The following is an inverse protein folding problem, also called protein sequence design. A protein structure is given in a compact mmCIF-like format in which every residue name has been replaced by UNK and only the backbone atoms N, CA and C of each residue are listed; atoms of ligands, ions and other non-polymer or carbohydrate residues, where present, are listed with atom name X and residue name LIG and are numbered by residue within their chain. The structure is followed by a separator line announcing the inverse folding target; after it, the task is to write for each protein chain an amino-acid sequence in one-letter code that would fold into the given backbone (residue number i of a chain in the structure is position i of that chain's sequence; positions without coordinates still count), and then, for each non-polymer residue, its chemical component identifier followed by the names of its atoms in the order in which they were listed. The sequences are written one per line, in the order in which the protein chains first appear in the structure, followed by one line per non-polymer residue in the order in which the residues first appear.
data_IF_421185969354
#
_entry.id   IF_421185969354
#
_cell.length_a   1.000
_cell.length_b   1.000
_cell.length_c   1.000
_cell.angle_alpha   90.00
_cell.angle_beta   90.00
_cell.angle_gamma   90.00
#
_symmetry.space_group_name_H-M   'P 1'
#
loop_
_entity.id
_entity.type
_entity.pdbx_description
1 polymer ?
#
# COMPACT_ATOMS: atom_id res chain seq x y z
N UNK A 1 -24.10 -7.22 -6.30
CA UNK A 1 -23.42 -7.40 -4.16
C UNK A 1 -22.59 -6.15 -4.55
N UNK A 2 -22.73 -4.63 -4.35
CA UNK A 2 -22.30 -3.81 -4.80
C UNK A 2 -23.04 -2.46 -4.19
N UNK A 3 -22.81 -3.33 -2.84
CA UNK A 3 -23.46 -1.44 -1.76
C UNK A 3 -22.95 -1.72 -0.28
N UNK A 4 -21.73 -2.42 0.18
CA UNK A 4 -21.94 -2.79 1.03
C UNK A 4 -21.08 -1.61 2.00
N UNK A 5 -21.13 -0.30 1.66
CA UNK A 5 -19.95 0.90 2.04
C UNK A 5 -20.42 2.35 1.60
N UNK A 6 -20.65 3.06 2.46
CA UNK A 6 -21.15 4.59 1.91
C UNK A 6 -20.11 5.21 1.38
N UNK A 7 -20.46 5.79 0.57
CA UNK A 7 -19.73 7.06 -0.13
C UNK A 7 -19.14 7.94 0.05
N UNK A 8 -20.56 8.61 0.81
CA UNK A 8 -20.12 9.83 1.16
C UNK A 8 -18.98 9.84 2.25
N UNK A 9 -18.88 9.24 3.59
CA UNK A 9 -17.80 8.62 4.03
C UNK A 9 -16.33 8.90 3.06
N UNK A 10 -15.72 10.48 3.02
CA UNK A 10 -14.67 10.42 2.60
C UNK A 10 -13.48 9.52 3.44
N UNK A 11 -13.14 8.62 3.33
CA UNK A 11 -12.26 7.70 3.94
C UNK A 11 -10.81 7.73 3.58
N UNK A 12 -10.11 8.24 4.67
CA UNK A 12 -8.64 8.43 4.26
C UNK A 12 -8.14 7.60 3.81
N UNK A 13 -7.65 7.83 2.04
CA UNK A 13 -7.36 6.83 1.55
C UNK A 13 -5.10 7.08 1.76
N UNK A 14 -4.50 5.81 1.45
CA UNK A 14 -3.55 5.74 1.14
C UNK A 14 -2.96 6.62 0.01
N UNK A 15 -1.48 7.06 0.17
CA UNK A 15 -0.98 7.42 -1.01
C UNK A 15 -0.73 6.04 -2.11
N UNK A 16 -0.59 5.49 -3.12
CA UNK A 16 -0.12 4.63 -3.99
C UNK A 16 1.63 4.90 -3.68
N UNK A 17 2.60 4.26 -3.64
CA UNK A 17 3.79 3.95 -3.29
C UNK A 17 4.22 4.37 -4.94
N UNK A 18 5.44 5.62 -5.02
CA UNK A 18 6.33 5.64 -5.91
C UNK A 18 7.49 4.89 -6.41
N UNK A 19 8.21 5.24 -7.47
CA UNK A 19 9.08 4.35 -7.83
C UNK A 19 10.30 5.03 -7.25
N UNK A 20 10.47 6.17 -6.52
CA UNK A 20 11.60 6.68 -5.63
C UNK A 20 11.58 6.42 -4.49
N UNK A 21 10.42 5.55 -3.90
CA UNK A 21 10.63 5.75 -2.32
C UNK A 21 11.79 4.75 -1.56
N UNK A 22 11.92 4.12 -2.53
CA UNK A 22 13.60 3.08 -2.07
C UNK A 22 14.78 3.91 -2.03
N UNK A 23 14.56 5.40 -2.82
CA UNK A 23 15.89 6.19 -2.74
C UNK A 23 16.20 7.58 -2.11
N UNK A 24 14.97 7.70 -1.79
CA UNK A 24 14.20 8.88 -1.31
C UNK A 24 15.42 9.29 0.19
N UNK A 25 15.58 10.85 0.38
CA UNK A 25 15.90 10.59 1.73
C UNK A 25 14.92 10.26 3.26
N UNK A 26 15.23 10.02 4.05
CA UNK A 26 14.30 9.53 5.30
C UNK A 26 12.97 10.24 5.33
N UNK A 27 11.83 9.42 5.79
CA UNK A 27 10.56 10.37 5.89
C UNK A 27 10.45 11.78 6.65
N UNK A 28 9.33 12.06 6.23
CA UNK A 28 9.01 13.80 6.91
C UNK A 28 7.50 13.53 7.17
N UNK A 29 7.40 14.17 8.43
CA UNK A 29 6.28 14.70 8.87
C UNK A 29 5.11 15.42 7.88
N UNK A 30 4.07 14.58 7.70
CA UNK A 30 2.91 14.96 6.12
C UNK A 30 2.93 16.38 6.64
N UNK A 31 2.89 17.03 8.10
CA UNK A 31 2.33 18.92 7.98
C UNK A 31 4.06 19.14 7.87
N UNK A 32 5.16 18.87 7.87
CA UNK A 32 6.42 19.58 7.74
C UNK A 32 6.54 19.59 5.93
N UNK A 33 6.07 18.50 5.40
CA UNK A 33 5.97 18.23 4.08
C UNK A 33 5.52 19.57 3.43
N UNK A 34 4.47 19.42 4.01
CA UNK A 34 2.85 20.30 3.07
C UNK A 34 3.73 22.08 3.70
N UNK A 35 3.93 22.51 4.49
CA UNK A 35 4.34 23.80 4.72
C UNK A 35 5.65 23.86 3.96
N UNK A 36 6.59 22.75 3.61
CA UNK A 36 7.57 23.51 2.19
C UNK A 36 6.86 22.86 0.97
N UNK A 37 5.71 23.09 0.80
CA UNK A 37 5.49 22.94 -0.75
C UNK A 37 5.22 21.75 -1.36
N UNK A 38 5.27 20.88 -0.34
CA UNK A 38 5.67 19.54 -1.04
C UNK A 38 4.28 18.44 -0.50
N UNK A 39 3.93 17.06 -1.34
CA UNK A 39 2.85 16.44 -0.77
C UNK A 39 3.37 15.54 0.09
N UNK A 40 2.90 15.07 0.81
CA UNK A 40 3.49 13.88 1.81
C UNK A 40 3.60 12.60 0.97
N UNK A 41 5.05 11.36 1.08
CA UNK A 41 4.43 10.38 0.62
C UNK A 41 4.00 9.56 1.41
N UNK A 42 3.72 8.11 0.52
CA UNK A 42 3.77 7.18 1.48
C UNK A 42 4.62 6.78 2.89
N UNK A 43 5.67 6.83 2.62
CA UNK A 43 6.45 6.65 3.55
C UNK A 43 6.40 7.62 4.65
N UNK A 44 6.07 9.26 4.73
CA UNK A 44 5.53 9.77 5.32
C UNK A 44 4.48 9.48 6.03
N UNK A 45 3.24 9.12 5.49
CA UNK A 45 2.44 8.70 6.13
C UNK A 45 2.23 7.66 7.24
N UNK A 46 2.76 6.31 6.31
CA UNK A 46 2.89 5.13 7.67
C UNK A 46 3.92 5.74 8.71
N UNK A 47 4.98 6.10 8.11
CA UNK A 47 5.73 6.49 9.45
C UNK A 47 5.60 7.08 10.34
N UNK A 48 4.98 8.06 10.33
CA UNK A 48 4.45 9.17 11.31
C UNK A 48 2.97 9.82 11.75
N UNK A 49 1.87 9.06 10.77
CA UNK A 49 0.48 9.13 11.02
C UNK A 49 -0.12 7.88 11.43
N UNK A 50 0.71 6.78 11.45
CA UNK A 50 0.13 5.44 12.14
C UNK A 50 1.15 5.12 13.65
N UNK A 51 0.09 4.22 14.50
CA UNK A 51 0.61 4.43 15.96
C UNK A 51 1.01 2.99 15.77
N UNK A 52 1.90 2.54 14.88
CA UNK A 52 2.05 1.22 14.49
C UNK A 52 3.42 1.07 15.58
N UNK A 53 4.07 0.16 15.95
CA UNK A 53 5.40 0.16 16.68
C UNK A 53 6.21 -1.11 15.45
N UNK A 54 7.54 -0.97 14.87
CA UNK A 54 7.60 -1.54 13.64
C UNK A 54 8.16 -3.10 14.60
N UNK A 55 8.79 -3.20 15.83
CA UNK A 55 9.28 -4.37 16.53
C UNK A 55 7.88 -5.63 16.73
N UNK A 56 6.32 -4.67 16.26
CA UNK A 56 5.91 -5.82 16.14
C UNK A 56 5.69 -6.72 14.78
N UNK A 57 6.71 -7.84 14.89
CA UNK A 57 7.17 -8.49 14.00
C UNK A 57 6.16 -9.68 13.60
N UNK A 58 5.84 -9.94 12.67
CA UNK A 58 5.10 -10.95 12.23
C UNK A 58 5.14 -12.18 13.50
N UNK A 59 4.76 -12.02 14.17
CA UNK A 59 4.67 -13.32 15.21
C UNK A 59 4.53 -14.79 14.90
N UNK A 60 4.11 -14.68 14.03
CA UNK A 60 3.99 -15.96 12.95
C UNK A 60 3.99 -15.77 11.51
N UNK A 61 5.09 -16.95 10.59
CA UNK A 61 5.17 -16.76 9.53
C UNK A 61 4.24 -16.91 8.73
N UNK A 62 3.40 -16.40 8.08
CA UNK A 62 2.01 -16.60 7.33
C UNK A 62 0.74 -16.03 7.71
N UNK A 63 1.03 -15.23 9.04
CA UNK A 63 -0.42 -14.59 9.93
C UNK A 63 -0.24 -13.31 10.22
N UNK A 64 -0.59 -12.25 9.39
CA UNK A 64 -0.61 -10.93 9.13
C UNK A 64 -1.50 -10.68 10.65
N UNK A 65 -1.47 -9.89 11.72
CA UNK A 65 -2.25 -9.66 12.69
C UNK A 65 -2.22 -7.82 12.60
N UNK A 66 -3.46 -7.39 11.97
CA UNK A 66 -3.76 -6.36 11.59
C UNK A 66 -5.08 -5.62 12.80
N UNK A 67 -4.40 -4.95 14.08
CA UNK A 67 -5.51 -5.09 14.96
C UNK A 67 -5.99 -3.57 14.28
N UNK A 68 -7.22 -2.91 14.43
CA UNK A 68 -7.83 -1.96 14.15
C UNK A 68 -7.07 -0.51 14.99
N UNK A 69 -6.77 -0.75 15.64
CA UNK A 69 -6.12 0.58 16.62
C UNK A 69 -4.94 1.06 15.71
N UNK A 70 -4.53 0.40 14.95
CA UNK A 70 -2.86 0.55 14.21
C UNK A 70 -2.89 1.91 12.95
N UNK A 71 -4.56 1.51 12.58
CA UNK A 71 -4.82 2.63 11.39
C UNK A 71 -5.32 3.73 11.53
N UNK A 72 -6.01 4.05 12.70
CA UNK A 72 -6.07 5.26 12.98
C UNK A 72 -7.04 5.94 11.86
N UNK A 73 -6.95 7.07 11.61
CA UNK A 73 -8.26 7.52 10.27
C UNK A 73 -8.47 6.63 9.49
N UNK A 74 -7.04 5.66 8.81
CA UNK A 74 -7.07 4.69 7.54
C UNK A 74 -7.20 3.76 8.10
N UNK A 75 -8.03 3.22 9.03
CA UNK A 75 -8.98 2.14 9.34
C UNK A 75 -9.75 1.62 8.43
N UNK A 76 -10.94 1.93 8.02
CA UNK A 76 -12.09 2.26 7.29
C UNK A 76 -11.07 1.53 5.76
N UNK A 77 -10.06 2.34 5.01
CA UNK A 77 -9.95 1.75 4.26
C UNK A 77 -9.17 0.63 4.23
N UNK A 78 -8.33 0.34 5.73
CA UNK A 78 -7.23 -0.79 5.39
C UNK A 78 -8.74 -1.80 5.82
N UNK A 79 -9.32 -1.57 6.32
CA UNK A 79 -10.60 -2.82 6.44
C UNK A 79 -11.22 -3.32 5.49
N UNK A 80 -11.26 -2.34 4.57
CA UNK A 80 -12.01 -2.54 3.13
C UNK A 80 -11.20 -3.45 1.70
N UNK A 81 -9.47 -2.97 2.32
CA UNK A 81 -8.11 -3.60 1.50
C UNK A 81 -8.33 -5.05 1.83
N UNK A 82 -8.50 -5.35 3.16
CA UNK A 82 -8.05 -6.85 3.93
C UNK A 82 -9.70 -7.28 3.59
N UNK A 83 -10.64 -7.17 3.03
CA UNK A 83 -11.91 -7.93 2.60
C UNK A 83 -11.83 -8.09 1.13
N UNK A 84 -10.96 -7.29 0.64
CA UNK A 84 -10.65 -7.43 -1.12
C UNK A 84 -9.81 -7.92 -1.04
N UNK A 85 -8.29 -8.27 -0.46
CA UNK A 85 -7.30 -9.32 -0.16
C UNK A 85 -7.62 -10.68 0.18
N UNK A 86 -8.63 -10.87 1.22
CA UNK A 86 -8.63 -12.22 1.29
C UNK A 86 -7.49 -12.26 2.72
N UNK A 87 -6.97 -11.50 3.24
CA UNK A 87 -6.17 -11.53 4.22
C UNK A 87 -5.84 -9.86 4.75
N UNK A 88 -5.04 -9.97 6.37
CA UNK A 88 -5.06 -8.95 7.19
C UNK A 88 -3.83 -7.86 6.25
N UNK A 89 -3.80 -6.83 6.58
CA UNK A 89 -3.01 -6.18 6.26
C UNK A 89 -1.34 -6.04 7.21
N UNK A 90 -0.14 -6.21 6.11
CA UNK A 90 0.84 -6.30 6.87
C UNK A 90 1.50 -4.85 7.86
N UNK A 91 2.35 -5.11 8.31
CA UNK A 91 2.95 -4.20 9.25
C UNK A 91 3.23 -3.15 8.25
N UNK A 92 3.05 -1.80 8.32
CA UNK A 92 3.52 -0.45 7.33
C UNK A 92 4.43 -0.32 6.98
N UNK A 93 5.29 -0.63 8.32
CA UNK A 93 6.96 -0.16 8.72
C UNK A 93 7.46 -0.79 9.66
N UNK A 94 9.03 -0.84 8.86
CA UNK A 94 10.11 -1.61 9.73
C UNK A 94 11.50 -0.23 10.23
N UNK A 95 12.16 -0.62 10.82
CA UNK A 95 12.90 -0.50 11.10
C UNK A 95 14.19 -0.45 9.84
N UNK A 96 15.06 1.15 9.73
CA UNK A 96 15.72 1.23 8.57
C UNK A 96 17.08 0.97 9.15
N UNK A 97 18.66 0.43 8.44
CA UNK A 97 19.52 0.19 8.87
C UNK A 97 20.18 1.31 10.16
N UNK A 98 19.54 2.72 10.36
CA UNK A 98 19.85 3.42 10.93
C UNK A 98 19.15 3.45 12.37
N UNK A 99 18.22 3.12 12.49
CA UNK A 99 17.16 2.65 13.57
C UNK A 99 15.89 3.57 12.83
N UNK A 100 15.92 4.25 11.92
CA UNK A 100 14.97 5.31 11.71
C UNK A 100 13.84 4.50 11.38
N UNK A 101 12.05 4.66 11.70
CA UNK A 101 11.35 4.07 10.59
C UNK A 101 10.99 4.12 9.60
N UNK A 102 10.72 3.14 8.27
CA UNK A 102 10.49 3.48 7.01
C UNK A 102 9.03 2.62 6.86
N UNK A 103 8.63 2.61 5.73
CA UNK A 103 8.17 2.32 4.75
C UNK A 103 8.33 0.15 4.82
N UNK A 104 7.52 -0.80 5.12
CA UNK A 104 7.74 -2.06 4.45
C UNK A 104 7.47 -2.11 3.40
N UNK A 105 8.27 -3.12 2.42
CA UNK A 105 7.85 -3.17 1.55
C UNK A 105 6.84 -4.12 1.21
N UNK A 106 7.08 -4.85 1.73
CA UNK A 106 5.35 -5.75 2.03
C UNK A 106 4.32 -5.19 2.39
N UNK A 107 4.06 -4.34 2.56
CA UNK A 107 2.85 -3.13 2.87
C UNK A 107 2.69 -2.35 1.34
N UNK A 108 3.63 -1.62 0.79
CA UNK A 108 3.30 -1.23 -0.77
C UNK A 108 3.24 -2.55 -1.37
N UNK A 109 3.48 -3.78 -1.48
CA UNK A 109 3.43 -5.03 -2.32
C UNK A 109 1.73 -5.53 -2.08
N UNK A 110 1.47 -5.39 -0.63
CA UNK A 110 -0.12 -5.60 -0.26
C UNK A 110 -1.30 -4.45 -0.81
N UNK A 111 -0.59 -3.22 -0.82
CA UNK A 111 -1.17 -2.17 -1.02
C UNK A 111 -1.64 -1.95 -2.56
N UNK A 112 -0.64 -2.47 -3.73
CA UNK A 112 -0.45 -2.40 -4.79
C UNK A 112 -1.45 -3.93 -5.34
N UNK A 113 -2.43 -4.58 -4.65
CA UNK A 113 -3.21 -5.45 -4.67
C UNK A 113 -2.09 -6.90 -5.02
N UNK A 114 -1.19 -7.43 -4.69
CA UNK A 114 -0.25 -8.17 -5.20
C UNK A 114 -0.29 -9.65 -4.07
N UNK A 115 -0.39 -10.58 -4.56
CA UNK A 115 -0.07 -11.42 -3.86
C UNK A 115 0.86 -11.59 -2.72
N UNK A 116 1.59 -11.78 -1.84
CA UNK A 116 2.50 -12.13 -1.10
C UNK A 116 3.39 -12.75 -1.63
N UNK A 117 4.71 -12.25 -1.32
CA UNK A 117 5.80 -12.67 -2.23
C UNK A 117 6.18 -12.15 -3.15
N UNK A 118 4.76 -11.70 -3.98
CA UNK A 118 5.08 -11.45 -5.62
C UNK A 118 6.30 -10.42 -6.14
N UNK A 119 6.77 -9.64 -5.32
CA UNK A 119 8.26 -8.87 -4.88
C UNK A 119 8.98 -9.30 -4.27
N UNK A 120 8.72 -9.41 -2.70
CA UNK A 120 8.93 -9.15 -1.54
C UNK A 120 9.89 -10.50 -1.29
N UNK A 121 9.46 -11.82 -1.99
CA UNK A 121 9.94 -12.71 -1.84
C UNK A 121 11.07 -13.41 -3.20
N UNK A 122 11.32 -12.37 -3.96
CA UNK A 122 12.43 -12.76 -4.88
C UNK A 122 13.99 -12.53 -4.80
N UNK A 123 14.74 -14.03 -4.60
CA UNK A 123 15.81 -13.87 -4.22
C UNK A 123 16.62 -12.91 -4.74
N UNK A 124 17.88 -12.14 -3.86
CA UNK A 124 18.62 -11.12 -4.12
C UNK A 124 17.88 -9.73 -4.74
N UNK A 125 16.49 -9.65 -4.42
CA UNK A 125 16.31 -7.98 -4.26
C UNK A 125 15.88 -7.84 -3.77
N UNK A 126 16.87 -6.32 -3.28
CA UNK A 126 16.77 -5.54 -2.04
C UNK A 126 15.74 -4.58 -2.29
N UNK A 127 15.47 -4.47 -0.91
CA UNK A 127 14.17 -2.89 -0.71
C UNK A 127 13.96 -2.24 -1.71
N UNK A 128 14.88 -1.66 -2.21
CA UNK A 128 15.03 -0.06 -3.34
C UNK A 128 14.42 -0.66 -4.27
N UNK A 129 14.40 -2.03 -4.88
CA UNK A 129 14.45 -2.45 -6.14
C UNK A 129 12.64 -2.60 -5.76
N UNK A 130 12.50 -3.48 -4.71
CA UNK A 130 11.28 -3.89 -4.94
C UNK A 130 10.17 -2.63 -4.09
N UNK A 131 10.53 -1.75 -4.06
CA UNK A 131 9.68 -0.42 -3.68
C UNK A 131 9.51 0.40 -5.17
N UNK A 132 10.86 0.14 -5.83
CA UNK A 132 10.61 0.61 -7.26
C UNK A 132 9.97 -0.15 -8.21
N UNK A 133 9.61 -1.67 -7.83
CA UNK A 133 9.12 -2.55 -8.86
C UNK A 133 7.39 -2.03 -8.57
N UNK A 134 7.43 -2.00 -7.07
CA UNK A 134 5.82 -2.05 -6.92
C UNK A 134 5.70 0.09 -7.43
N UNK A 135 6.07 0.75 -7.22
CA UNK A 135 6.06 1.79 -7.65
C UNK A 135 5.38 2.25 -8.84
N UNK A 136 6.11 1.47 -9.74
CA UNK A 136 6.46 1.55 -11.25
C UNK A 136 5.35 0.49 -11.96
N UNK A 137 4.76 -0.52 -11.45
CA UNK A 137 3.40 -1.23 -11.12
C UNK A 137 1.87 -0.70 -11.30
N UNK A 138 1.03 -1.36 -11.32
CA UNK A 138 -0.38 -0.54 -11.20
C UNK A 138 -1.09 -2.00 -10.19
N UNK A 139 -2.22 -0.89 -9.65
CA UNK A 139 -3.19 -2.01 -8.93
C UNK A 139 -3.51 -2.80 -9.56
N UNK A 140 -3.70 -4.22 -9.05
CA UNK A 140 -3.84 -5.39 -10.15
C UNK A 140 -5.32 -5.22 -10.31
N UNK A 141 -6.04 -5.09 -9.69
CA UNK A 141 -7.77 -4.88 -9.66
C UNK A 141 -8.11 -3.91 -10.40
N UNK A 142 -7.71 -3.08 -10.40
CA UNK A 142 -7.86 -1.47 -10.95
C UNK A 142 -7.47 -1.78 -12.51
N UNK A 143 -6.34 -2.64 -13.07
CA UNK A 143 -5.60 -3.27 -14.14
C UNK A 143 -6.67 -4.34 -15.27
N UNK A 144 -7.17 -5.36 -14.29
CA UNK A 144 -7.87 -6.04 -14.82
C UNK A 144 -9.09 -5.56 -14.91
N UNK A 145 -9.86 -4.54 -14.45
CA UNK A 145 -11.04 -3.90 -14.80
C UNK A 145 -10.91 -3.61 -16.03
N UNK A 146 -9.90 -2.16 -15.94
CA UNK A 146 -9.06 -1.58 -17.23
C UNK A 146 -9.43 -2.32 -18.57
N UNK A 147 -8.61 -3.51 -18.25
CA UNK A 147 -8.39 -5.00 -19.16
C UNK A 147 -9.73 -5.03 -19.76
N UNK A 148 -11.08 -5.19 -18.47
CA UNK A 148 -12.25 -5.80 -19.34
C UNK A 148 -12.60 -4.93 -19.92
N UNK A 149 -13.34 -3.83 -19.60
CA UNK A 149 -13.51 -2.37 -19.68
C UNK A 149 -13.08 -2.25 -21.87
N UNK A 150 -11.95 -2.83 -21.88
CA UNK A 150 -11.33 -2.82 -23.36
C UNK A 150 -11.78 -4.09 -24.00
N UNK A 151 -12.38 -5.21 -23.67
CA UNK A 151 -12.27 -6.11 -24.12
C UNK A 151 -14.15 -6.06 -24.56
N UNK A 152 -14.64 -5.88 -23.33
CA UNK A 152 -15.97 -5.36 -24.19
C UNK A 152 -16.44 -4.26 -24.88
N UNK A 153 -15.65 -3.49 -24.39
CA UNK A 153 -15.55 -2.70 -26.04
C UNK A 153 -15.39 -3.04 -27.17
N UNK A 154 -14.16 -3.64 -27.55
CA UNK A 154 -13.97 -3.94 -28.64
C UNK A 154 -15.49 -5.63 -29.25
N UNK A 155 -15.38 -5.91 -28.01
CA UNK A 155 -16.82 -6.64 -28.75
C UNK A 155 -18.20 -6.10 -29.56
N UNK A 156 -18.40 -5.14 -28.85
CA UNK A 156 -19.41 -4.13 -29.12
C UNK A 156 -18.92 -3.34 -30.59
N UNK A 157 -17.71 -3.05 -30.89
CA UNK A 157 -17.18 -2.51 -31.83
C UNK A 157 -16.95 -3.57 -33.14
N UNK A 158 -17.11 -4.75 -33.20
CA UNK A 158 -17.27 -6.15 -33.83
C UNK A 158 -18.34 -6.21 -34.23
N UNK A 159 -19.33 -6.56 -33.66
CA UNK A 159 -20.96 -6.83 -34.13
C UNK A 159 -21.40 -5.30 -34.33
N UNK A 160 -21.36 -4.33 -35.12
CA UNK A 160 -22.01 -3.59 -35.64
C UNK A 160 -21.23 -3.13 -36.76
#
# INVERSE_FOLDING_TARGET
MARLFDKERAHKLFKTPTANLGSNGAPQHPDKRRAGGHGPTLDDEVSFLLPVDPDVAEETPGAFHSPPEWWADYGPAVHRWETLMGSPAPVPVEFGPRGGRRLASVFAEWLMGLPRGWITHIPGLNRSRQLKAAGNGVVSQQAFAAYLHLLNYKEEANDG
#
